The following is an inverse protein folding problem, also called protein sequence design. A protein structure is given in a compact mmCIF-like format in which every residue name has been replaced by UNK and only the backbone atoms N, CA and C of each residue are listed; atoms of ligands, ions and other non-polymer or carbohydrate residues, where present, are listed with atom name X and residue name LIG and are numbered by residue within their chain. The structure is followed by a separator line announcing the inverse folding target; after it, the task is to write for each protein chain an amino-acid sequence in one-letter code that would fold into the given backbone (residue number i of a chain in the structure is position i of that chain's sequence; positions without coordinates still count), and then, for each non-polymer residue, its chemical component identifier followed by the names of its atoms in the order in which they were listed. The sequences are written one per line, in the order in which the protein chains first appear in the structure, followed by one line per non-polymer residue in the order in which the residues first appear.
data_IF_200640290886
#
_entry.id   IF_200640290886
#
_cell.length_a   1.000
_cell.length_b   1.000
_cell.length_c   1.000
_cell.angle_alpha   90.00
_cell.angle_beta   90.00
_cell.angle_gamma   90.00
#
_symmetry.space_group_name_H-M   'P 1'
#
loop_
_entity.id
_entity.type
_entity.pdbx_description
1 polymer ?
#
# COMPACT_ATOMS: atom_id res chain seq x y z
N UNK A 1 -8.40 -0.38 -24.81
CA UNK A 1 -7.13 -1.40 -24.98
C UNK A 1 -6.73 -1.45 -23.55
N UNK A 2 -5.77 -1.89 -23.30
CA UNK A 2 -5.19 -2.17 -22.26
C UNK A 2 -3.82 -2.18 -22.01
N UNK A 3 -3.46 -1.58 -20.68
CA UNK A 3 -2.10 -1.12 -20.04
C UNK A 3 -1.35 -2.35 -20.04
N UNK A 4 -0.32 -2.79 -20.01
CA UNK A 4 0.05 -4.28 -19.23
C UNK A 4 1.51 -3.37 -18.59
N UNK A 5 1.52 -3.39 -17.18
CA UNK A 5 2.82 -3.21 -16.01
C UNK A 5 3.65 -4.39 -15.52
N UNK A 6 4.52 -4.53 -15.70
CA UNK A 6 5.48 -5.69 -15.72
C UNK A 6 6.10 -4.88 -14.49
N UNK A 7 6.07 -5.69 -13.25
CA UNK A 7 6.91 -5.64 -12.06
C UNK A 7 7.91 -7.15 -11.71
N UNK A 8 8.93 -6.70 -12.09
CA UNK A 8 9.88 -7.91 -11.91
C UNK A 8 11.50 -7.63 -11.85
N UNK A 9 12.08 -8.65 -10.83
CA UNK A 9 13.24 -8.32 -10.60
C UNK A 9 14.29 -7.91 -11.20
N UNK A 10 15.35 -7.34 -10.60
CA UNK A 10 16.33 -6.57 -11.34
C UNK A 10 17.65 -7.43 -11.90
N UNK A 11 17.94 -8.39 -11.02
CA UNK A 11 18.99 -9.51 -10.99
C UNK A 11 18.26 -10.59 -10.36
N UNK A 12 18.73 -11.80 -10.67
CA UNK A 12 18.55 -13.16 -9.83
C UNK A 12 17.96 -14.21 -11.46
N UNK A 13 17.61 -15.52 -11.36
CA UNK A 13 17.43 -16.69 -11.91
C UNK A 13 16.61 -15.85 -13.03
N UNK A 14 15.32 -15.48 -12.66
CA UNK A 14 14.41 -14.64 -13.75
C UNK A 14 14.12 -13.81 -13.77
N UNK A 15 14.85 -12.86 -14.46
CA UNK A 15 15.09 -10.78 -14.11
C UNK A 15 15.63 -10.27 -15.32
N UNK A 16 15.23 -9.26 -14.95
CA UNK A 16 15.82 -7.81 -16.30
C UNK A 16 17.13 -8.39 -16.99
N UNK A 17 18.09 -8.92 -15.76
CA UNK A 17 18.99 -9.47 -16.44
C UNK A 17 19.47 -10.34 -17.38
N UNK A 18 18.35 -10.96 -17.23
CA UNK A 18 18.44 -12.85 -17.60
C UNK A 18 17.23 -13.16 -18.84
N UNK A 19 16.39 -12.45 -18.34
CA UNK A 19 15.71 -11.86 -19.72
C UNK A 19 15.76 -10.70 -20.79
N UNK A 20 16.41 -11.03 -21.63
CA UNK A 20 16.92 -9.95 -22.57
C UNK A 20 16.85 -10.09 -24.39
N UNK A 21 16.65 -11.48 -24.45
CA UNK A 21 16.71 -12.03 -26.10
C UNK A 21 14.89 -11.85 -25.94
N UNK A 22 14.78 -12.19 -27.91
CA UNK A 22 13.18 -11.91 -28.00
C UNK A 22 12.93 -13.80 -27.62
N UNK A 23 14.00 -15.00 -28.15
CA UNK A 23 13.34 -16.31 -27.25
C UNK A 23 12.95 -16.30 -25.62
N UNK A 24 14.10 -15.74 -25.32
CA UNK A 24 13.78 -15.24 -23.57
C UNK A 24 12.64 -14.78 -23.33
N UNK A 25 12.34 -13.81 -23.86
CA UNK A 25 11.43 -12.97 -23.89
C UNK A 25 9.92 -13.55 -24.12
N UNK A 26 9.69 -14.38 -25.46
CA UNK A 26 8.80 -15.05 -25.38
C UNK A 26 8.62 -16.68 -24.79
N UNK A 27 9.61 -16.96 -23.91
CA UNK A 27 9.51 -18.17 -23.58
C UNK A 27 8.72 -18.03 -21.97
N UNK A 28 9.12 -16.74 -21.30
CA UNK A 28 8.67 -16.13 -20.38
C UNK A 28 7.54 -15.86 -19.82
N UNK A 29 6.89 -15.25 -20.72
CA UNK A 29 5.23 -15.04 -21.21
C UNK A 29 4.47 -16.31 -21.82
N UNK A 30 5.02 -17.31 -22.30
CA UNK A 30 4.72 -18.10 -22.64
C UNK A 30 4.58 -19.24 -21.46
N UNK A 31 5.01 -19.22 -20.59
CA UNK A 31 5.33 -20.08 -19.45
C UNK A 31 4.09 -19.20 -18.04
N UNK A 32 4.85 -18.02 -18.01
CA UNK A 32 3.47 -17.32 -16.78
C UNK A 32 2.58 -16.79 -17.59
N UNK A 33 2.44 -16.71 -18.69
CA UNK A 33 1.18 -15.76 -19.16
C UNK A 33 0.64 -16.13 -20.27
N UNK A 34 0.19 -17.44 -20.70
CA UNK A 34 0.08 -17.85 -21.74
C UNK A 34 -1.33 -17.13 -22.36
N UNK A 35 -1.81 -16.46 -21.32
CA UNK A 35 -3.58 -16.35 -22.51
C UNK A 35 -3.19 -14.79 -22.44
N UNK A 36 -1.96 -14.16 -22.58
CA UNK A 36 -1.93 -12.73 -22.44
C UNK A 36 -1.17 -12.62 -24.07
N UNK A 37 0.34 -13.31 -24.25
CA UNK A 37 1.00 -13.07 -25.20
C UNK A 37 0.27 -13.50 -26.57
N UNK A 38 -0.84 -14.00 -26.82
CA UNK A 38 -1.62 -13.65 -28.20
C UNK A 38 -2.28 -12.44 -28.49
N UNK A 39 -2.48 -11.68 -27.06
CA UNK A 39 -2.76 -10.09 -27.00
C UNK A 39 -1.89 -9.03 -26.97
N UNK A 40 -0.34 -9.29 -27.14
CA UNK A 40 0.60 -8.46 -26.96
C UNK A 40 1.59 -8.72 -28.04
N UNK A 41 1.37 -7.79 -29.85
CA UNK A 41 1.77 -8.11 -30.81
C UNK A 41 3.20 -7.86 -30.99
N UNK A 42 3.38 -6.47 -30.22
CA UNK A 42 4.25 -5.73 -29.71
C UNK A 42 5.18 -5.89 -28.62
N UNK A 43 5.27 -7.37 -27.99
CA UNK A 43 5.47 -7.24 -26.64
C UNK A 43 7.15 -7.21 -26.68
N UNK A 44 7.84 -7.82 -27.26
CA UNK A 44 9.83 -8.29 -27.48
C UNK A 44 9.63 -6.52 -27.61
N UNK A 45 9.28 -6.12 -28.59
CA UNK A 45 9.37 -4.37 -28.87
C UNK A 45 9.21 -3.46 -27.80
N UNK A 46 8.57 -3.59 -26.87
CA UNK A 46 7.51 -2.97 -25.92
C UNK A 46 8.49 -3.44 -24.91
N UNK A 47 8.80 -4.35 -24.44
CA UNK A 47 10.05 -4.91 -23.47
C UNK A 47 11.41 -4.71 -23.66
N UNK A 48 11.93 -4.55 -24.84
CA UNK A 48 13.12 -4.16 -25.18
C UNK A 48 13.61 -2.55 -25.56
N UNK A 49 12.73 -1.41 -25.57
CA UNK A 49 12.13 -0.21 -25.74
C UNK A 49 11.86 0.46 -24.73
N UNK A 50 11.28 0.11 -23.82
CA UNK A 50 10.28 0.64 -23.19
C UNK A 50 11.71 1.11 -22.04
N UNK A 51 11.15 2.08 -21.14
CA UNK A 51 12.75 2.50 -20.36
C UNK A 51 12.41 1.62 -19.00
N UNK A 52 13.34 1.23 -17.97
CA UNK A 52 12.89 0.14 -16.65
C UNK A 52 13.04 1.00 -15.63
N UNK A 53 11.83 1.50 -15.24
CA UNK A 53 12.67 2.39 -13.87
C UNK A 53 12.79 1.26 -12.48
N UNK A 54 13.81 1.52 -12.06
CA UNK A 54 13.21 1.30 -10.06
C UNK A 54 12.24 1.97 -9.45
N UNK A 55 11.80 0.90 -8.51
CA UNK A 55 10.69 1.34 -7.47
C UNK A 55 11.58 1.63 -6.02
N UNK A 56 11.35 2.83 -5.40
CA UNK A 56 11.95 3.43 -4.28
C UNK A 56 10.85 3.95 -3.62
N UNK A 57 11.06 4.00 -2.41
CA UNK A 57 10.46 4.52 -0.87
C UNK A 57 11.01 5.23 -0.46
N UNK A 58 10.68 6.68 -0.01
CA UNK A 58 10.97 7.10 0.94
C UNK A 58 10.85 8.00 1.94
N UNK A 59 11.38 7.38 3.16
CA UNK A 59 11.05 8.01 4.54
C UNK A 59 11.76 9.10 4.74
N UNK A 60 11.38 10.05 4.77
CA UNK A 60 11.97 11.60 5.45
C UNK A 60 10.94 12.12 6.94
N UNK A 61 11.63 12.71 7.28
CA UNK A 61 11.30 13.31 8.91
C UNK A 61 12.49 14.45 9.38
N UNK A 62 11.69 15.64 9.48
CA UNK A 62 10.85 16.62 9.00
C UNK A 62 10.95 16.88 7.55
N UNK A 63 9.26 17.41 7.95
CA UNK A 63 9.07 17.26 5.91
C UNK A 63 9.16 18.76 5.63
N UNK A 64 9.65 20.02 6.69
CA UNK A 64 9.63 21.21 6.85
C UNK A 64 11.23 21.46 6.88
N UNK A 65 12.02 22.60 6.79
CA UNK A 65 13.13 23.56 7.27
C UNK A 65 11.87 24.87 7.57
N UNK A 66 12.06 25.14 8.71
CA UNK A 66 11.45 26.68 9.35
C UNK A 66 10.35 27.08 8.99
N UNK A 67 10.31 28.02 8.40
CA UNK A 67 9.21 28.83 7.44
C UNK A 67 9.68 29.04 6.05
N UNK A 68 10.88 28.32 5.65
CA UNK A 68 11.35 28.45 4.29
C UNK A 68 11.28 27.53 3.25
N UNK A 69 10.79 26.61 3.76
CA UNK A 69 10.41 25.20 2.62
C UNK A 69 9.56 24.10 3.13
N UNK A 70 9.00 23.63 2.42
CA UNK A 70 7.73 21.83 3.07
C UNK A 70 8.33 21.29 1.99
N UNK A 71 8.15 20.32 1.91
CA UNK A 71 8.16 18.78 1.08
C UNK A 71 6.65 18.40 1.28
N UNK A 72 6.16 18.15 0.14
CA UNK A 72 4.64 17.63 0.01
C UNK A 72 4.96 15.86 -1.34
N UNK A 73 4.30 15.33 -1.10
CA UNK A 73 3.93 14.33 -2.41
C UNK A 73 5.18 13.40 -1.91
N UNK A 74 5.28 12.64 -3.52
CA UNK A 74 6.63 11.98 -3.59
C UNK A 74 8.05 12.73 -3.39
N UNK A 75 8.22 14.14 -3.04
CA UNK A 75 9.01 14.38 -2.41
C UNK A 75 9.33 14.34 -0.65
N UNK A 76 7.96 14.19 -0.44
CA UNK A 76 8.45 13.52 0.84
C UNK A 76 8.33 12.20 1.43
N UNK A 77 7.66 11.12 0.53
CA UNK A 77 6.62 10.09 1.20
C UNK A 77 6.59 9.78 -0.52
N UNK A 78 7.24 9.48 -0.99
CA UNK A 78 7.44 8.40 -2.05
C UNK A 78 7.12 6.87 -1.60
N UNK A 79 5.97 6.35 -2.40
CA UNK A 79 5.86 5.26 -2.18
C UNK A 79 5.79 4.02 -3.67
N UNK A 80 6.26 2.78 -3.34
CA UNK A 80 6.10 1.66 -4.04
C UNK A 80 4.32 1.63 -4.42
N UNK A 81 4.04 1.45 -6.02
CA UNK A 81 2.94 1.43 -6.38
C UNK A 81 1.41 0.22 -5.49
N UNK A 82 1.98 -0.88 -4.69
CA UNK A 82 1.29 -1.78 -4.86
C UNK A 82 0.06 -1.61 -4.19
N UNK A 83 -0.22 -0.60 -3.61
CA UNK A 83 -1.55 0.36 -2.51
C UNK A 83 -2.23 1.29 -3.79
N UNK A 84 -1.46 1.76 -4.71
CA UNK A 84 -2.28 2.98 -5.57
C UNK A 84 -2.56 3.70 -5.13
N UNK A 85 -2.02 4.26 -3.90
CA UNK A 85 -2.46 5.42 -3.08
C UNK A 85 -1.35 6.47 -2.83
N UNK A 86 -0.19 6.47 -3.83
CA UNK A 86 0.75 7.75 -3.59
C UNK A 86 0.24 9.13 -4.22
N UNK A 87 -0.59 8.46 -5.71
CA UNK A 87 -1.31 10.31 -5.94
C UNK A 87 -2.36 10.84 -4.75
N UNK A 88 -3.40 10.15 -4.26
CA UNK A 88 -4.14 9.93 -3.15
C UNK A 88 -3.90 10.89 -2.06
N UNK A 89 -2.76 10.20 -1.99
CA UNK A 89 -1.50 10.67 -0.41
C UNK A 89 -1.25 12.38 -1.04
N UNK A 90 -0.48 11.93 -2.05
CA UNK A 90 0.28 13.73 -2.36
C UNK A 90 -1.13 14.54 -2.63
N UNK A 91 -2.45 14.28 -2.94
CA UNK A 91 -3.37 14.99 -2.72
C UNK A 91 -4.25 15.61 -1.41
N UNK A 92 -4.06 14.57 -0.27
CA UNK A 92 -4.06 14.56 0.73
C UNK A 92 -3.18 15.81 1.43
N UNK A 93 -2.12 15.49 1.39
CA UNK A 93 -1.44 16.53 1.86
C UNK A 93 -1.72 17.87 1.37
N UNK A 94 -1.80 18.51 0.25
CA UNK A 94 -2.22 19.76 -0.55
C UNK A 94 -3.48 20.17 0.07
N UNK A 95 -4.68 19.18 0.46
CA UNK A 95 -5.75 19.71 1.34
C UNK A 95 -5.64 20.16 2.72
N UNK A 96 -4.48 19.43 3.26
CA UNK A 96 -4.16 19.54 4.85
C UNK A 96 -3.58 20.89 4.51
N UNK A 97 -2.74 21.04 4.14
CA UNK A 97 -2.05 22.28 4.14
C UNK A 97 -2.90 23.49 3.92
N UNK A 98 -3.87 23.53 2.74
CA UNK A 98 -4.36 24.39 2.69
C UNK A 98 -5.40 24.89 3.57
N UNK A 99 -5.66 23.78 4.60
CA UNK A 99 -6.58 23.92 5.72
C UNK A 99 -5.86 24.85 6.73
N UNK A 100 -4.43 24.23 6.67
CA UNK A 100 -3.32 24.98 8.14
C UNK A 100 -3.36 26.27 7.33
N UNK A 101 -2.93 26.69 6.60
CA UNK A 101 -2.95 27.69 5.48
C UNK A 101 -4.14 29.10 6.29
N UNK A 102 -5.42 28.36 6.23
CA UNK A 102 -6.49 29.32 6.73
C UNK A 102 -6.69 29.30 8.10
N UNK A 103 -5.97 28.30 9.08
CA UNK A 103 -6.20 27.94 10.34
C UNK A 103 -5.10 28.69 11.15
N UNK A 104 -4.01 29.10 10.51
CA UNK A 104 -2.71 29.79 11.36
C UNK A 104 -2.54 31.19 10.36
N UNK A 105 -3.74 31.64 9.63
CA UNK A 105 -3.68 32.91 9.10
C UNK A 105 -2.39 32.92 8.36
N UNK A 106 -1.75 32.57 7.74
CA UNK A 106 -0.35 32.63 6.83
C UNK A 106 0.82 32.61 7.51
N UNK A 107 0.78 32.45 9.04
CA UNK A 107 2.04 31.96 9.61
C UNK A 107 2.55 30.18 9.61
N UNK A 108 3.63 30.95 8.39
CA UNK A 108 4.07 29.72 7.65
C UNK A 108 4.93 29.13 8.29
N UNK A 109 5.91 29.34 9.99
CA UNK A 109 6.19 28.57 10.62
C UNK A 109 5.72 27.41 11.30
N UNK A 110 4.30 28.19 11.62
CA UNK A 110 3.20 27.42 12.72
C UNK A 110 2.54 26.04 11.62
N UNK A 111 2.38 26.45 10.36
CA UNK A 111 1.70 25.88 9.30
C UNK A 111 2.24 24.84 8.43
N UNK A 112 4.39 24.87 8.97
CA UNK A 112 4.84 23.85 8.34
C UNK A 112 5.51 23.08 9.05
N UNK A 113 5.14 23.13 10.95
CA UNK A 113 5.53 22.37 11.76
C UNK A 113 4.19 21.99 11.91
N UNK A 114 3.35 22.39 11.98
CA UNK A 114 2.40 21.18 12.62
C UNK A 114 1.28 20.48 11.34
N UNK A 115 2.16 20.81 10.09
CA UNK A 115 1.88 19.72 8.61
C UNK A 115 2.75 18.77 8.57
N UNK A 116 4.27 19.12 8.72
CA UNK A 116 5.01 17.98 9.16
C UNK A 116 4.72 17.08 10.75
N UNK A 117 4.66 17.31 11.71
CA UNK A 117 4.10 16.93 12.64
C UNK A 117 2.83 15.73 13.06
N UNK A 118 1.49 16.03 11.94
CA UNK A 118 0.56 15.40 12.10
C UNK A 118 0.90 14.78 10.70
N UNK A 119 1.44 14.73 9.89
CA UNK A 119 1.25 14.24 8.19
C UNK A 119 2.48 13.27 7.92
N UNK A 120 3.79 13.12 8.91
CA UNK A 120 4.91 12.53 8.65
C UNK A 120 4.51 10.78 9.28
N UNK A 121 3.53 10.82 10.05
CA UNK A 121 3.26 9.70 10.76
C UNK A 121 2.25 9.03 9.50
N UNK A 122 1.85 9.70 8.39
CA UNK A 122 0.83 9.03 7.60
C UNK A 122 1.71 8.91 6.62
N UNK A 123 2.42 9.49 6.20
CA UNK A 123 3.38 9.14 4.59
C UNK A 123 4.34 7.99 5.24
N UNK A 124 4.60 7.62 6.13
CA UNK A 124 5.35 5.92 6.69
C UNK A 124 4.26 5.56 6.78
N UNK A 125 3.35 5.77 7.30
CA UNK A 125 2.20 4.32 7.53
C UNK A 125 1.93 3.70 6.18
N UNK A 126 1.71 4.90 5.23
CA UNK A 126 1.42 4.20 3.93
C UNK A 126 2.47 3.69 3.05
N UNK A 127 3.43 4.06 3.38
CA UNK A 127 5.02 3.13 2.66
C UNK A 127 4.94 1.97 3.48
N UNK A 128 4.59 2.08 4.64
CA UNK A 128 4.62 0.76 5.32
C UNK A 128 4.13 -0.71 4.57
N UNK A 129 2.61 0.19 4.42
CA UNK A 129 1.36 -0.58 3.79
C UNK A 129 1.26 -1.48 2.61
N UNK A 130 2.23 -0.16 1.84
CA UNK A 130 2.03 -0.41 0.25
C UNK A 130 3.71 -1.74 0.53
N UNK A 131 4.76 -2.12 1.19
CA UNK A 131 5.53 -2.89 0.95
C UNK A 131 5.09 -4.00 1.70
N UNK A 132 4.46 -4.22 2.58
CA UNK A 132 3.77 -5.56 3.37
C UNK A 132 2.89 -5.65 2.27
N UNK A 133 2.33 -5.21 1.71
CA UNK A 133 1.55 -5.37 0.49
C UNK A 133 2.32 -5.98 -0.98
N UNK A 134 3.39 -5.67 -0.95
CA UNK A 134 4.22 -6.06 -2.51
C UNK A 134 4.23 -7.51 -1.84
N UNK A 135 5.44 -7.66 -0.43
CA UNK A 135 5.71 -8.95 0.30
C UNK A 135 4.59 -9.92 0.25
N UNK A 136 3.18 -9.35 0.38
CA UNK A 136 1.99 -10.59 0.39
C UNK A 136 1.55 -10.86 -0.90
N UNK A 137 1.85 -9.88 -2.21
CA UNK A 137 1.69 -10.17 -3.27
C UNK A 137 2.50 -11.24 -3.90
N UNK A 138 4.10 -11.19 -3.63
CA UNK A 138 4.85 -11.68 -4.01
C UNK A 138 4.24 -13.15 -3.49
N UNK A 139 4.89 -13.30 -2.36
CA UNK A 139 5.32 -14.48 -1.49
C UNK A 139 3.53 -15.10 -0.95
N UNK A 140 2.62 -14.36 -1.04
CA UNK A 140 1.36 -14.85 -0.30
C UNK A 140 0.40 -15.43 -0.62
N UNK A 141 0.32 -14.96 -2.29
CA UNK A 141 -1.35 -15.59 -2.83
C UNK A 141 -1.23 -16.64 -2.85
N UNK A 142 -0.03 -17.52 -3.05
CA UNK A 142 -0.26 -19.19 -3.27
C UNK A 142 -0.31 -20.21 -2.03
N UNK A 143 -0.11 -19.42 -0.55
CA UNK A 143 -0.57 -19.85 0.47
C UNK A 143 -2.10 -20.34 0.98
N UNK A 144 -2.20 -21.34 1.26
CA UNK A 144 -3.39 -22.38 1.55
C UNK A 144 -3.94 -21.32 3.15
N UNK A 145 -2.57 -20.65 3.61
CA UNK A 145 -3.05 -20.09 5.00
C UNK A 145 -3.66 -18.65 4.90
N UNK A 146 -2.75 -17.98 3.28
CA UNK A 146 -3.26 -16.74 3.15
C UNK A 146 -5.07 -16.66 2.51
N UNK A 147 -5.43 -17.70 1.94
CA UNK A 147 -6.55 -17.73 1.41
C UNK A 147 -7.73 -18.12 2.52
N UNK A 148 -7.36 -19.12 3.88
CA UNK A 148 -8.42 -18.91 4.67
C UNK A 148 -8.29 -17.60 5.21
N UNK A 149 -7.18 -16.86 5.76
CA UNK A 149 -7.43 -15.49 6.33
C UNK A 149 -8.09 -14.57 6.19
N UNK A 150 -7.89 -14.82 4.22
CA UNK A 150 -8.40 -13.68 3.75
C UNK A 150 -10.18 -14.08 3.63
N UNK A 151 -10.93 -15.36 3.60
CA UNK A 151 -11.68 -15.49 3.74
C UNK A 151 -12.39 -15.30 5.01
N UNK A 152 -11.68 -15.72 6.65
CA UNK A 152 -12.33 -14.93 7.82
C UNK A 152 -12.29 -13.63 7.81
N UNK A 153 -11.45 -13.03 7.28
CA UNK A 153 -11.54 -10.95 7.26
C UNK A 153 -12.85 -10.68 6.28
N UNK A 154 -13.35 -11.71 5.59
CA UNK A 154 -14.63 -11.50 4.53
C UNK A 154 -15.71 -11.70 5.83
N UNK A 155 -15.41 -12.70 6.20
CA UNK A 155 -16.51 -13.37 7.67
C UNK A 155 -17.04 -12.20 8.44
N UNK A 156 -15.59 -11.92 9.18
CA UNK A 156 -15.67 -10.74 10.06
C UNK A 156 -16.41 -9.31 10.16
N UNK A 157 -15.54 -9.08 8.54
CA UNK A 157 -16.48 -7.75 8.13
C UNK A 157 -17.68 -7.94 8.38
N UNK A 158 -18.47 -8.87 7.73
CA UNK A 158 -19.82 -9.02 7.80
C UNK A 158 -20.82 -8.79 8.77
N UNK A 159 -19.82 -9.95 9.90
CA UNK A 159 -20.05 -10.10 11.42
C UNK A 159 -20.46 -8.98 12.40
N UNK A 160 -19.13 -7.76 11.71
CA UNK A 160 -18.83 -6.66 12.55
C UNK A 160 -18.70 -5.31 12.03
N UNK A 161 -20.03 -5.05 10.89
CA UNK A 161 -20.14 -3.58 9.96
C UNK A 161 -19.57 -2.41 11.09
N UNK A 162 -18.78 -1.85 9.86
CA UNK A 162 -17.96 -0.29 10.48
C UNK A 162 -17.30 -0.27 11.84
N UNK A 163 -16.48 -1.84 12.43
CA UNK A 163 -15.94 -2.15 13.31
C UNK A 163 -14.63 -3.13 12.64
N UNK A 164 -14.99 -4.13 12.11
CA UNK A 164 -13.97 -4.91 11.68
C UNK A 164 -13.93 -4.62 9.47
N UNK A 165 -13.06 -3.93 9.34
CA UNK A 165 -13.26 -3.32 7.88
C UNK A 165 -11.27 -3.99 7.58
N UNK A 166 -11.51 -4.66 6.78
CA UNK A 166 -9.93 -4.72 5.63
C UNK A 166 -9.07 -4.24 5.47
N UNK A 167 -8.16 -4.02 6.01
CA UNK A 167 -7.05 -2.78 5.31
C UNK A 167 -7.16 -2.48 4.07
N UNK A 168 -7.41 -2.91 3.12
CA UNK A 168 -7.61 -2.63 1.83
C UNK A 168 -8.69 -1.74 1.55
N UNK A 169 -9.97 -2.41 2.03
CA UNK A 169 -10.67 -1.13 2.17
C UNK A 169 -11.22 0.24 2.91
N UNK A 170 -10.21 0.04 4.19
CA UNK A 170 -10.36 1.05 4.96
C UNK A 170 -8.79 2.32 4.02
N UNK A 171 -8.29 1.53 3.25
CA UNK A 171 -7.23 2.77 2.74
C UNK A 171 -7.91 3.41 1.25
N UNK A 172 -8.79 2.43 0.81
CA UNK A 172 -9.36 2.69 -0.58
C UNK A 172 -10.57 3.54 -0.37
N UNK A 173 -11.45 3.41 0.61
CA UNK A 173 -12.91 3.41 0.73
C UNK A 173 -13.37 4.13 1.80
N UNK A 174 -12.84 4.49 2.87
CA UNK A 174 -12.60 5.24 3.68
C UNK A 174 -11.47 6.60 3.85
N UNK A 175 -12.49 7.73 4.63
CA UNK A 175 -11.24 8.53 4.85
C UNK A 175 -10.83 8.61 6.04
N UNK A 176 -9.95 7.48 6.66
CA UNK A 176 -9.20 7.15 7.67
C UNK A 176 -7.90 7.65 7.49
N UNK A 177 -6.83 8.35 8.53
CA UNK A 177 -5.60 8.95 8.45
C UNK A 177 -5.25 7.37 8.47
N UNK A 178 -3.82 7.28 7.43
CA UNK A 178 -3.22 6.04 7.26
C UNK A 178 -2.73 5.67 8.41
N UNK A 179 -2.02 6.22 9.77
CA UNK A 179 -1.12 6.04 10.92
C UNK A 179 -2.47 5.12 11.34
N UNK A 180 -3.84 5.68 11.32
CA UNK A 180 -4.99 4.93 11.93
C UNK A 180 -4.77 3.49 11.50
N UNK A 181 -5.26 3.89 9.89
CA UNK A 181 -5.52 2.55 9.14
C UNK A 181 -4.23 1.76 9.33
N UNK A 182 -3.13 1.91 9.29
CA UNK A 182 -1.93 0.68 9.90
C UNK A 182 -2.24 0.25 10.88
N UNK A 183 -2.41 0.60 12.49
CA UNK A 183 -2.37 0.53 13.24
C UNK A 183 -3.75 -0.60 13.43
N UNK A 184 -4.93 0.01 12.96
CA UNK A 184 -6.00 -0.93 13.08
C UNK A 184 -5.93 -2.42 12.24
N UNK A 185 -4.74 -2.30 11.00
CA UNK A 185 -4.97 -3.64 10.20
C UNK A 185 -4.00 -4.31 11.16
N UNK A 186 -2.86 -3.62 12.16
CA UNK A 186 -1.67 -4.44 13.12
C UNK A 186 -2.94 -5.22 14.19
N UNK A 187 -3.70 -4.51 14.46
CA UNK A 187 -4.41 -5.77 15.57
C UNK A 187 -5.62 -6.43 14.83
N UNK A 188 -6.27 -6.54 13.82
CA UNK A 188 -6.74 -7.36 12.87
C UNK A 188 -5.72 -8.38 12.73
N UNK A 189 -4.69 -8.14 12.06
CA UNK A 189 -3.85 -9.27 11.30
C UNK A 189 -3.49 -10.03 12.73
N UNK A 190 -2.73 -9.75 14.13
CA UNK A 190 -2.41 -10.43 14.70
C UNK A 190 -3.96 -11.23 15.66
N UNK A 191 -5.22 -10.58 15.56
CA UNK A 191 -6.29 -11.18 16.12
C UNK A 191 -6.64 -12.54 15.24
N UNK A 192 -6.54 -12.47 13.60
CA UNK A 192 -6.85 -13.16 13.00
C UNK A 192 -5.94 -14.30 12.72
N UNK A 193 -4.64 -14.27 13.23
CA UNK A 193 -3.14 -15.02 13.11
C UNK A 193 -3.70 -16.25 14.34
N UNK A 194 -4.34 -15.26 16.01
CA UNK A 194 -4.60 -15.94 16.47
C UNK A 194 -5.42 -16.76 17.01
N UNK A 195 -6.32 -16.50 16.18
CA UNK A 195 -7.86 -17.25 16.13
C UNK A 195 -7.70 -18.49 15.10
N UNK A 196 -6.74 -18.24 14.03
CA UNK A 196 -6.55 -19.33 13.16
C UNK A 196 -5.18 -20.15 13.87
N UNK A 197 -4.27 -19.95 14.85
CA UNK A 197 -3.61 -20.83 15.28
C UNK A 197 -4.21 -21.30 16.52
N UNK A 198 -5.62 -21.01 16.82
CA UNK A 198 -6.35 -21.60 17.86
C UNK A 198 -6.17 -21.46 19.33
N UNK A 199 -5.55 -20.17 19.28
CA UNK A 199 -4.48 -19.53 20.53
C UNK A 199 -5.99 -18.73 21.68
N UNK A 200 -7.07 -18.55 20.79
CA UNK A 200 -8.33 -17.86 20.89
C UNK A 200 -9.16 -18.43 20.73
N UNK A 201 -10.73 -18.44 21.59
CA UNK A 201 -11.73 -18.48 21.19
C UNK A 201 -12.49 -17.85 20.82
N UNK A 202 -13.42 -18.16 19.81
CA UNK A 202 -14.96 -17.17 19.21
C UNK A 202 -15.15 -15.88 20.16
N UNK A 203 -15.26 -16.48 21.12
CA UNK A 203 -15.88 -15.41 22.66
C UNK A 203 -14.56 -14.46 22.99
N UNK A 204 -13.14 -14.72 23.01
CA UNK A 204 -12.17 -14.24 22.96
C UNK A 204 -12.37 -12.96 21.95
N UNK A 205 -12.24 -13.42 20.41
CA UNK A 205 -12.06 -12.74 19.35
C UNK A 205 -13.33 -11.87 19.22
N UNK A 206 -14.41 -11.97 19.66
CA UNK A 206 -15.29 -10.97 19.98
C UNK A 206 -15.31 -9.81 21.31
N UNK A 207 -14.85 -10.51 22.18
CA UNK A 207 -14.71 -9.39 22.78
C UNK A 207 -13.72 -8.56 22.70
N UNK A 208 -12.54 -8.47 21.86
CA UNK A 208 -11.31 -8.00 21.65
C UNK A 208 -12.08 -7.41 20.28
N UNK A 209 -12.84 -7.40 19.45
CA UNK A 209 -13.22 -6.47 18.16
C UNK A 209 -13.78 -5.80 18.71
N UNK A 210 -14.60 -5.47 19.74
CA UNK A 210 -15.48 -4.52 20.39
C UNK A 210 -15.22 -3.73 21.33
N UNK A 211 -13.61 -4.14 22.03
CA UNK A 211 -13.33 -3.43 22.77
C UNK A 211 -12.22 -2.40 21.90
N UNK A 212 -11.06 -3.37 20.80
CA UNK A 212 -9.90 -2.71 20.38
C UNK A 212 -10.43 -1.82 18.91
N UNK A 213 -11.45 -2.33 18.28
CA UNK A 213 -11.91 -1.38 17.02
C UNK A 213 -13.11 -1.05 16.93
N UNK A 214 -12.80 0.64 17.30
CA UNK A 214 -13.83 1.10 17.42
C UNK A 214 -14.74 1.13 16.11
N UNK A 215 -15.73 1.91 16.33
CA UNK A 215 -16.42 1.65 14.88
C UNK A 215 -15.87 3.01 13.96
N UNK A 216 -16.13 2.88 13.01
CA UNK A 216 -15.36 3.80 11.59
C UNK A 216 -16.53 4.55 11.37
N UNK A 217 -16.46 5.97 11.55
CA UNK A 217 -17.99 6.73 11.22
C UNK A 217 -17.99 7.41 9.86
#
# INVERSE_FOLDING_TARGET
SFTCTLFFPMTGQTSFETVQNKNEIIGLFQTEFPDVLNMMPSLVEDFQTNPTGNLATIYCDPWHVEDKAVLLGDAAHAVVPFFGQGMNASFQDCSVLNNLIGDYEGNWENIYAEFSSSHVVNGHAIADMAIENYIEMRDSVNNPNFKKRRQLELELEKKYPGRFIPRYSMVSFHQIPYAEVYTRGEIQFELMNKFMAGKITDSDLHTTILNELQPVK
#
